data_IF_697213544188
#
_entry.id   IF_697213544188
#
_cell.length_a   1.000
_cell.length_b   1.000
_cell.length_c   1.000
_cell.angle_alpha   90.00
_cell.angle_beta   90.00
_cell.angle_gamma   90.00
#
_symmetry.space_group_name_H-M   'P 1'
#
loop_
_entity.id
_entity.type
_entity.pdbx_description
1 polymer ?
#
# COMPACT_ATOMS: atom_id res chain seq x y z
N UNK A 1 -7.69 -7.03 17.92
CA UNK A 1 -7.88 -7.06 16.37
C UNK A 1 -8.93 -6.16 15.94
N UNK A 2 -9.11 -5.77 14.80
CA UNK A 2 -9.92 -4.52 13.91
C UNK A 2 -11.29 -5.62 13.64
N UNK A 3 -12.06 -5.33 14.27
CA UNK A 3 -13.51 -6.40 14.35
C UNK A 3 -14.86 -6.53 12.87
N UNK A 4 -13.80 -6.38 11.70
CA UNK A 4 -14.31 -6.25 10.58
C UNK A 4 -14.86 -7.63 10.64
N UNK A 5 -15.78 -8.38 9.84
CA UNK A 5 -16.84 -9.66 9.88
C UNK A 5 -16.23 -10.23 8.71
N UNK A 6 -15.51 -9.15 7.82
CA UNK A 6 -14.92 -9.23 6.39
C UNK A 6 -13.91 -9.10 6.19
N UNK A 7 -12.99 -10.16 5.61
CA UNK A 7 -11.55 -9.85 5.34
C UNK A 7 -11.19 -8.74 4.52
N UNK A 8 -10.53 -7.78 4.81
CA UNK A 8 -9.82 -6.48 3.67
C UNK A 8 -9.22 -7.02 2.45
N UNK A 9 -9.85 -6.63 1.44
CA UNK A 9 -9.14 -6.66 -0.02
C UNK A 9 -6.94 -6.99 0.25
N UNK A 10 -6.99 -5.96 0.93
CA UNK A 10 -5.21 -5.95 1.06
C UNK A 10 -4.88 -6.75 2.13
N UNK A 11 -5.96 -7.68 2.40
CA UNK A 11 -5.08 -9.05 3.38
C UNK A 11 -4.64 -9.99 2.61
N UNK A 12 -5.47 -10.29 1.55
CA UNK A 12 -4.90 -11.67 0.47
C UNK A 12 -4.71 -11.12 -0.82
N UNK A 13 -4.96 -9.58 -1.38
CA UNK A 13 -4.68 -9.52 -2.84
C UNK A 13 -3.06 -10.21 -3.41
N UNK A 14 -3.04 -10.39 -4.83
CA UNK A 14 -1.94 -11.18 -5.08
C UNK A 14 -1.20 -9.80 -5.86
N UNK A 15 -0.14 -10.02 -5.78
CA UNK A 15 1.33 -9.02 -5.83
C UNK A 15 1.83 -10.12 -7.10
N UNK A 16 2.83 -8.85 -7.59
CA UNK A 16 3.21 -9.19 -8.60
C UNK A 16 4.96 -9.05 -8.03
N UNK A 17 6.06 -10.04 -8.17
CA UNK A 17 7.55 -9.93 -7.96
C UNK A 17 8.01 -8.43 -8.54
N UNK A 18 8.56 -7.03 -7.82
CA UNK A 18 9.47 -6.37 -8.39
C UNK A 18 11.12 -6.60 -8.42
N UNK A 19 11.68 -6.89 -7.08
CA UNK A 19 13.02 -7.23 -6.97
C UNK A 19 13.28 -7.72 -5.42
N UNK A 20 14.07 -8.31 -5.30
CA UNK A 20 14.64 -9.09 -4.08
C UNK A 20 13.92 -9.24 -2.90
N UNK A 21 13.42 -8.67 -1.84
CA UNK A 21 12.24 -8.72 -1.27
C UNK A 21 11.01 -7.93 -1.50
N UNK A 22 10.99 -7.25 -2.64
CA UNK A 22 10.14 -5.76 -2.95
C UNK A 22 9.25 -6.42 -3.66
N UNK A 23 7.60 -6.56 -4.13
CA UNK A 23 6.99 -6.55 -4.94
C UNK A 23 5.83 -5.56 -4.79
N UNK A 24 4.96 -5.55 -5.64
CA UNK A 24 4.12 -4.38 -6.12
C UNK A 24 2.30 -5.14 -6.40
N UNK A 25 1.70 -4.09 -6.00
CA UNK A 25 0.02 -3.91 -6.08
C UNK A 25 -0.13 -3.75 -7.74
N UNK A 26 -0.82 -4.72 -8.42
CA UNK A 26 -1.06 -4.53 -9.73
C UNK A 26 -2.26 -4.83 -9.68
N UNK A 27 -3.45 -5.67 -9.43
CA UNK A 27 -5.10 -5.14 -9.34
C UNK A 27 -5.55 -4.36 -7.85
N UNK A 28 -4.95 -3.19 -7.92
CA UNK A 28 -5.43 -2.31 -6.78
C UNK A 28 -5.37 -0.92 -7.39
N UNK A 29 -6.42 -0.11 -7.38
CA UNK A 29 -6.57 1.40 -7.80
C UNK A 29 -5.21 2.36 -7.24
N UNK A 30 -4.48 2.05 -5.90
CA UNK A 30 -3.24 2.72 -5.99
C UNK A 30 -2.18 1.91 -5.83
N UNK A 31 -1.38 1.88 -6.70
CA UNK A 31 -0.47 1.53 -7.14
C UNK A 31 0.93 1.66 -5.71
N UNK A 32 1.75 0.34 -5.06
CA UNK A 32 2.30 0.67 -4.06
C UNK A 32 3.70 -1.33 -4.01
N UNK A 33 4.27 -0.61 -3.51
CA UNK A 33 5.05 -1.26 -2.82
C UNK A 33 4.66 -2.51 -1.46
N UNK A 34 4.69 -4.00 -1.90
CA UNK A 34 4.34 -5.00 -1.01
C UNK A 34 5.91 -5.89 -0.64
N UNK A 35 5.58 -6.04 1.21
CA UNK A 35 6.75 -7.04 1.86
C UNK A 35 5.97 -7.93 2.58
N UNK A 36 6.43 -8.83 2.75
CA UNK A 36 5.77 -9.82 4.02
C UNK A 36 6.81 -10.57 4.77
N UNK A 37 6.66 -10.53 6.22
CA UNK A 37 7.50 -11.29 7.54
C UNK A 37 7.83 -12.46 6.13
N UNK A 38 9.52 -12.69 6.03
CA UNK A 38 9.79 -13.69 5.11
C UNK A 38 9.96 -14.97 6.55
N UNK A 39 9.25 -16.46 5.88
CA UNK A 39 9.53 -17.46 6.65
C UNK A 39 10.69 -17.44 7.69
N UNK A 40 11.45 -17.56 7.23
CA UNK A 40 13.34 -17.86 7.96
C UNK A 40 13.92 -16.78 8.13
N UNK A 41 12.84 -15.51 8.15
CA UNK A 41 13.76 -14.33 8.79
C UNK A 41 13.30 -13.68 9.53
N UNK A 42 13.51 -12.91 10.15
CA UNK A 42 13.05 -11.86 11.71
C UNK A 42 12.23 -10.96 11.10
N UNK A 43 11.51 -10.17 12.42
CA UNK A 43 10.85 -8.82 11.49
C UNK A 43 11.62 -7.49 11.65
N UNK A 44 13.37 -7.95 12.21
CA UNK A 44 14.50 -7.07 12.23
C UNK A 44 14.20 -7.24 10.04
N UNK A 45 14.78 -7.68 9.35
CA UNK A 45 14.81 -8.31 8.16
C UNK A 45 13.67 -7.58 7.32
N UNK A 46 12.11 -8.01 7.56
CA UNK A 46 11.54 -6.79 7.06
C UNK A 46 11.42 -5.74 7.33
N UNK A 47 11.64 -4.84 8.63
CA UNK A 47 11.72 -3.88 9.12
C UNK A 47 13.24 -3.22 7.93
N UNK A 48 14.02 -3.76 8.33
CA UNK A 48 15.07 -3.28 7.23
C UNK A 48 14.90 -2.93 5.49
N UNK A 49 14.60 -4.00 5.24
CA UNK A 49 13.79 -4.03 3.56
C UNK A 49 12.85 -2.44 3.60
N UNK A 50 11.88 -2.44 4.43
CA UNK A 50 11.12 -1.29 4.85
C UNK A 50 11.87 -0.03 4.99
N UNK A 51 12.62 -0.06 5.62
CA UNK A 51 12.99 1.47 5.92
C UNK A 51 14.65 1.40 4.93
N UNK A 52 14.81 0.80 4.01
CA UNK A 52 15.64 0.71 2.88
C UNK A 52 14.62 1.65 1.49
N UNK A 53 14.05 0.97 1.89
CA UNK A 53 12.46 2.03 0.66
C UNK A 53 12.32 3.24 1.38
N UNK A 54 11.61 3.45 2.54
CA UNK A 54 11.66 4.78 3.24
C UNK A 54 12.35 5.80 3.14
N UNK A 55 13.55 5.51 3.60
CA UNK A 55 14.73 6.18 3.23
C UNK A 55 14.79 6.75 1.90
N UNK A 56 14.78 6.08 1.03
CA UNK A 56 14.91 6.32 -0.79
C UNK A 56 13.87 7.21 -0.83
N UNK A 57 12.58 6.94 -0.60
CA UNK A 57 11.95 7.73 -0.77
C UNK A 57 11.81 9.49 0.03
N UNK A 58 12.77 8.93 1.26
CA UNK A 58 12.33 10.45 2.06
C UNK A 58 13.77 11.22 1.24
N UNK A 59 14.76 10.80 1.50
CA UNK A 59 15.83 11.80 0.57
C UNK A 59 15.52 12.15 -0.60
N UNK A 60 14.29 11.25 -1.78
CA UNK A 60 14.40 11.80 -2.58
C UNK A 60 13.21 12.63 -2.23
N UNK A 61 12.49 13.14 -1.62
CA UNK A 61 11.72 14.05 -1.00
C UNK A 61 10.32 13.61 -1.75
N UNK A 62 9.81 12.29 -1.48
CA UNK A 62 8.71 11.84 -1.70
C UNK A 62 7.51 11.47 -1.16
N UNK A 63 6.38 12.27 -0.88
CA UNK A 63 5.62 11.61 0.39
C UNK A 63 4.88 10.39 -0.08
N UNK A 64 4.87 9.71 1.21
CA UNK A 64 4.49 8.02 1.01
C UNK A 64 3.97 7.92 2.52
N UNK A 65 2.64 6.69 1.94
CA UNK A 65 2.29 5.96 3.45
C UNK A 65 2.34 4.95 3.34
N UNK A 66 2.64 3.76 4.57
CA UNK A 66 3.18 3.07 5.21
C UNK A 66 1.91 2.38 6.07
N UNK A 67 1.36 0.92 5.56
CA UNK A 67 0.35 0.65 6.36
C UNK A 67 1.16 -1.24 6.55
N UNK A 68 0.52 -1.44 8.05
CA UNK A 68 1.03 -2.83 8.24
C UNK A 68 -0.19 -3.76 8.39
N UNK A 69 -0.45 -4.78 7.97
CA UNK A 69 -1.73 -6.11 8.51
C UNK A 69 -0.78 -7.00 8.57
N UNK A 70 -1.99 -8.12 9.21
CA UNK A 70 -1.63 -9.77 8.72
C UNK A 70 -2.77 -10.01 7.66
N UNK A 71 -2.01 -10.80 7.06
CA UNK A 71 -2.65 -11.31 5.96
C UNK A 71 -1.95 -12.97 4.99
N UNK A 72 -2.84 -13.49 4.16
CA UNK A 72 -1.82 -14.57 3.51
C UNK A 72 -0.75 -14.28 3.05
N UNK A 73 -0.03 -15.28 2.71
CA UNK A 73 1.44 -14.87 2.27
C UNK A 73 1.15 -14.65 0.73
N UNK A 74 2.02 -13.78 -0.11
CA UNK A 74 2.14 -13.41 -1.42
C UNK A 74 2.02 -14.29 -2.38
N UNK A 75 2.94 -15.68 -1.76
CA UNK A 75 2.59 -16.70 -3.31
C UNK A 75 2.07 -18.62 -2.96
N UNK A 76 0.71 -17.64 -1.57
CA UNK A 76 0.09 -18.82 -1.48
C UNK A 76 -1.07 -18.87 -2.22
N UNK A 77 -2.21 -19.69 -2.70
CA UNK A 77 -3.23 -19.95 -3.58
C UNK A 77 -3.91 -20.22 -2.07
N UNK A 78 -5.23 -19.30 -2.28
CA UNK A 78 -5.86 -19.08 -0.76
C UNK A 78 -5.95 -20.94 -0.01
N UNK A 79 -5.55 -20.70 1.01
CA UNK A 79 -5.37 -22.10 1.62
C UNK A 79 -6.54 -21.53 2.92
N UNK A 80 -7.46 -20.95 2.68
CA UNK A 80 -8.69 -20.66 3.86
C UNK A 80 -7.79 -20.17 4.96
N UNK A 81 -6.97 -20.08 5.12
CA UNK A 81 -5.81 -19.54 6.71
C UNK A 81 -5.69 -18.11 6.08
N UNK A 82 -6.60 -17.17 6.43
CA UNK A 82 -5.98 -15.60 6.40
C UNK A 82 -5.07 -15.25 7.49
N UNK A 83 -4.26 -14.29 7.64
CA UNK A 83 -3.55 -14.37 8.84
C UNK A 83 -1.92 -15.12 9.12
N UNK A 84 -1.64 -15.89 8.25
CA UNK A 84 -0.29 -16.82 8.11
C UNK A 84 0.89 -15.83 8.35
N UNK A 85 0.76 -14.30 7.76
CA UNK A 85 2.14 -13.68 7.48
C UNK A 85 1.45 -11.98 8.07
N UNK A 86 2.75 -11.37 8.32
CA UNK A 86 2.14 -9.34 8.47
C UNK A 86 2.73 -9.00 6.83
N UNK A 87 2.38 -8.44 6.46
CA UNK A 87 2.47 -7.85 5.07
C UNK A 87 2.66 -5.96 4.96
N UNK A 88 3.46 -5.35 4.73
CA UNK A 88 3.85 -3.81 4.77
C UNK A 88 3.62 -3.30 3.48
N UNK A 89 2.50 -2.47 3.67
CA UNK A 89 2.66 -1.52 2.14
C UNK A 89 3.03 -0.51 2.04
N UNK A 90 3.63 0.17 1.37
CA UNK A 90 4.74 1.53 1.11
C UNK A 90 3.91 2.13 -0.18
N UNK A 91 3.07 3.44 0.20
CA UNK A 91 2.17 3.78 -1.18
C UNK A 91 3.47 5.52 -1.26
N UNK A 92 3.95 5.59 -2.41
CA UNK A 92 4.53 6.68 -2.85
C UNK A 92 3.06 7.14 -3.59
N UNK A 93 3.06 9.08 -3.27
CA UNK A 93 1.88 9.66 -3.20
C UNK A 93 2.44 11.16 -3.54
N UNK A 94 1.26 11.87 -4.17
CA UNK A 94 1.52 13.08 -4.68
C UNK A 94 1.33 13.89 -2.97
N UNK A 95 2.07 15.33 -2.92
CA UNK A 95 2.21 15.94 -1.66
C UNK A 95 0.76 16.52 -1.85
N UNK A 96 -0.01 16.30 -0.48
CA UNK A 96 -1.22 17.53 0.00
C UNK A 96 -0.83 18.96 -0.56
N UNK A 97 -1.03 19.10 -1.25
CA UNK A 97 -0.87 20.84 -1.50
C UNK A 97 -1.34 22.14 -1.07
N UNK A 98 -2.94 21.55 -0.98
CA UNK A 98 -3.98 22.21 -1.43
C UNK A 98 -4.53 22.52 -0.34
N UNK A 99 -5.67 23.82 0.49
CA UNK A 99 -6.72 23.50 1.07
C UNK A 99 -7.41 22.58 1.11
N UNK A 100 -7.80 21.53 1.48
CA UNK A 100 -9.04 20.25 1.39
C UNK A 100 -9.62 21.05 1.41
N UNK A 101 -11.20 20.76 0.66
CA UNK A 101 -12.42 20.63 1.05
C UNK A 101 -12.25 20.11 2.30
N UNK A 102 -13.14 20.73 3.51
CA UNK A 102 -13.29 20.09 4.38
C UNK A 102 -14.12 18.76 4.27
N UNK A 103 -15.24 19.08 3.21
CA UNK A 103 -16.09 18.22 3.20
C UNK A 103 -16.02 16.98 1.90
N UNK A 104 -14.91 17.33 1.46
CA UNK A 104 -14.70 16.25 0.40
C UNK A 104 -14.15 15.02 0.69
N UNK A 105 -14.24 14.11 -0.02
CA UNK A 105 -13.71 13.02 -0.30
C UNK A 105 -11.79 13.48 -0.09
N UNK A 106 -10.82 12.97 0.44
CA UNK A 106 -9.62 13.43 0.73
C UNK A 106 -8.95 12.26 1.19
N UNK A 107 -8.37 10.88 0.43
CA UNK A 107 -7.42 10.12 1.47
C UNK A 107 -6.24 10.51 1.75
N UNK A 108 -6.21 9.52 3.14
CA UNK A 108 -4.87 10.00 3.53
C UNK A 108 -4.67 8.76 4.01
N UNK A 109 -4.56 7.64 4.81
CA UNK A 109 -3.75 6.27 4.99
C UNK A 109 -4.75 5.46 4.88
N UNK A 110 -6.03 5.71 5.62
CA UNK A 110 -7.11 4.61 5.35
C UNK A 110 -8.01 4.35 4.77
N UNK A 111 -7.58 5.34 3.77
CA UNK A 111 -8.14 4.81 2.49
C UNK A 111 -7.53 4.25 1.66
N UNK A 112 -6.00 4.25 1.45
CA UNK A 112 -5.53 3.41 0.94
C UNK A 112 -5.82 2.22 1.22
N UNK A 113 -6.40 1.79 2.23
CA UNK A 113 -6.28 0.13 2.50
C UNK A 113 -7.68 -0.21 2.31
N UNK A 114 -8.46 1.02 2.06
CA UNK A 114 -10.32 0.10 1.49
C UNK A 114 -11.27 0.77 2.87
N UNK A 115 -10.66 1.79 4.10
CA UNK A 115 -11.11 2.18 4.67
C UNK A 115 -11.68 3.80 4.92
N UNK A 116 -12.42 3.69 3.78
CA UNK A 116 -13.43 4.91 3.02
C UNK A 116 -14.49 5.85 4.56
N UNK A 117 -13.52 7.34 4.77
CA UNK A 117 -14.27 8.22 5.19
C UNK A 117 -15.32 8.89 5.21
N UNK A 118 -16.20 9.23 5.15
CA UNK A 118 -17.31 9.92 4.04
C UNK A 118 -17.89 10.54 4.95
N UNK A 119 -17.74 12.35 4.88
CA UNK A 119 -17.94 12.84 6.09
C UNK A 119 -19.05 13.88 5.88
N UNK A 120 -20.21 13.26 4.88
CA UNK A 120 -21.46 14.03 4.40
C UNK A 120 -22.56 12.86 3.70
N UNK A 121 -23.67 13.34 4.09
CA UNK A 121 -24.63 12.67 3.63
C UNK A 121 -24.79 12.59 2.05
N UNK A 122 -24.70 13.69 1.49
CA UNK A 122 -24.75 13.61 -0.27
C UNK A 122 -23.38 12.92 -0.82
N UNK A 123 -22.16 13.42 -0.35
CA UNK A 123 -20.91 12.00 -0.80
C UNK A 123 -21.13 10.62 -0.52
N UNK A 124 -22.31 10.55 0.68
CA UNK A 124 -22.29 8.95 0.95
C UNK A 124 -23.36 8.29 -0.23
N UNK A 125 -24.15 8.80 -0.76
CA UNK A 125 -25.59 8.59 -1.54
C UNK A 125 -24.54 8.60 -3.03
N UNK A 126 -23.65 9.44 -2.74
CA UNK A 126 -22.98 9.75 -4.43
C UNK A 126 -21.71 8.98 -4.60
N UNK A 127 -20.84 8.68 -3.60
CA UNK A 127 -19.65 7.78 -4.17
C UNK A 127 -19.79 6.45 -4.70
N UNK A 128 -19.13 6.09 -5.59
CA UNK A 128 -19.08 5.07 -6.01
C UNK A 128 -17.80 4.55 -5.97
N UNK A 129 -17.52 3.12 -6.57
CA UNK A 129 -16.22 2.68 -6.39
C UNK A 129 -15.45 3.00 -7.64
N UNK A 130 -15.94 3.44 -8.73
CA UNK A 130 -14.82 3.99 -9.77
C UNK A 130 -14.58 5.66 -9.02
N UNK A 131 -15.47 6.30 -8.71
CA UNK A 131 -14.86 7.88 -8.23
C UNK A 131 -13.51 7.71 -7.35
N UNK A 132 -13.64 6.67 -6.06
CA UNK A 132 -12.85 5.98 -5.04
C UNK A 132 -11.52 5.94 -6.15
N UNK A 133 -11.74 4.99 -6.86
CA UNK A 133 -10.67 4.27 -7.68
C UNK A 133 -9.88 5.46 -8.28
N UNK A 134 -10.77 6.32 -8.75
CA UNK A 134 -9.85 7.52 -9.51
C UNK A 134 -9.10 7.89 -8.80
N UNK A 135 -9.68 8.52 -7.75
CA UNK A 135 -9.34 9.25 -6.87
C UNK A 135 -8.16 8.92 -6.05
N UNK A 136 -7.92 7.66 -5.64
CA UNK A 136 -6.68 6.55 -5.38
C UNK A 136 -5.64 6.23 -6.43
N UNK A 137 -6.35 6.66 -7.83
CA UNK A 137 -5.42 6.31 -8.67
C UNK A 137 -4.19 7.44 -8.74
N UNK A 138 -5.13 9.01 -8.72
CA UNK A 138 -4.47 10.59 -9.24
C UNK A 138 -3.52 10.32 -7.97
N UNK A 139 -3.61 9.66 -6.65
CA UNK A 139 -2.75 10.07 -5.53
C UNK A 139 -1.58 9.44 -6.02
N UNK A 140 -1.55 8.00 -6.68
CA UNK A 140 -0.40 7.35 -6.31
C UNK A 140 0.28 6.90 -8.00
N UNK A 141 -0.54 7.02 -8.94
CA UNK A 141 -0.08 6.36 -10.23
C UNK A 141 1.43 7.24 -10.50
N UNK A 142 1.18 8.61 -11.03
CA UNK A 142 2.59 9.40 -11.05
C UNK A 142 3.50 9.21 -10.10
N UNK A 143 3.48 8.94 -9.13
CA UNK A 143 4.54 8.98 -7.59
C UNK A 143 5.16 7.92 -7.80
N UNK A 144 4.27 6.97 -7.75
CA UNK A 144 4.80 5.38 -8.37
C UNK A 144 5.40 5.30 -9.44
N UNK A 145 5.39 5.79 -10.47
CA UNK A 145 5.68 5.66 -11.81
C UNK A 145 7.22 6.26 -11.36
N UNK A 146 7.16 7.08 -11.38
CA UNK A 146 8.22 8.03 -11.54
C UNK A 146 9.48 6.72 -10.36
N UNK A 147 9.35 6.03 -9.57
CA UNK A 147 10.17 5.87 -8.60
C UNK A 147 10.18 4.21 -8.49
N UNK A 148 9.61 3.50 -9.50
CA UNK A 148 9.56 1.79 -9.45
C UNK A 148 10.41 1.54 -10.16
N UNK A 149 11.10 2.11 -11.25
CA UNK A 149 12.52 1.36 -11.69
C UNK A 149 13.24 1.40 -10.90
N UNK A 150 13.67 3.01 -10.37
CA UNK A 150 14.91 3.11 -9.03
C UNK A 150 14.25 2.04 -7.67
N UNK A 151 13.40 1.29 -7.49
CA UNK A 151 13.01 0.61 -6.68
C UNK A 151 13.68 -0.61 -7.01
N UNK A 152 13.06 -0.87 -8.32
CA UNK A 152 13.75 -2.16 -9.12
C UNK A 152 15.16 -2.32 -8.57
N UNK A 153 15.61 -1.43 -9.19
CA UNK A 153 17.23 -1.16 -8.80
C UNK A 153 17.93 -1.53 -7.26
N UNK A 154 17.54 -0.55 -6.24
CA UNK A 154 17.25 -0.48 -4.67
C UNK A 154 17.25 -2.02 -4.45
N UNK A 155 16.24 -2.85 -4.88
CA UNK A 155 16.28 -4.39 -4.19
C UNK A 155 17.41 -5.31 -5.27
N UNK A 156 17.48 -4.95 -6.30
CA UNK A 156 18.48 -5.60 -7.34
C UNK A 156 20.02 -5.97 -6.58
N UNK A 157 20.27 -4.52 -6.15
CA UNK A 157 21.66 -4.13 -5.62
C UNK A 157 22.34 -4.44 -4.32
N UNK A 158 21.52 -4.30 -3.25
CA UNK A 158 21.49 -4.64 -1.83
C UNK A 158 20.00 -4.28 -1.01
N UNK A 159 19.75 -5.49 0.10
CA UNK A 159 19.31 -4.59 1.47
C UNK A 159 19.32 -6.49 1.84
N UNK A 160 20.23 -7.41 1.90
CA UNK A 160 19.95 -8.54 2.93
C UNK A 160 20.93 -8.34 4.65
#
# INVERSE_FOLDING_TARGET
MYYLHHHMLLENVKVDHLSGPCYQLVDYPAPGFVFQLPENRSVVDLARSVCCLTEYLQNANIPHNLFITRGSRLHEADAGEVYTTVRVYVWARKPSATAKDLYAFNPALCELFGHLIIKTEPEYWSLTEEKVAAVLSDICQEPFAKVQENVRHLFEHHCT
#
